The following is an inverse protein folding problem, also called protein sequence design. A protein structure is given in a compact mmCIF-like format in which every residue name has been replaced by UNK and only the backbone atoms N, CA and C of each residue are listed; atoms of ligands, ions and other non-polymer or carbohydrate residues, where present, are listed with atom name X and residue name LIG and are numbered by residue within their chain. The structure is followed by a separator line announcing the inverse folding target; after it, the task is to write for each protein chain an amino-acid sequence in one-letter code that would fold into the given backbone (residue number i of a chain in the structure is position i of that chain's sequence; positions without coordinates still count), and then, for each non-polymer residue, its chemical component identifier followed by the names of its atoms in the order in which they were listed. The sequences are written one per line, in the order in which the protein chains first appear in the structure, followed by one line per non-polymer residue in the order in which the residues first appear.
data_IF_832406933788
#
_entry.id   IF_832406933788
#
_cell.length_a   1.000
_cell.length_b   1.000
_cell.length_c   1.000
_cell.angle_alpha   90.00
_cell.angle_beta   90.00
_cell.angle_gamma   90.00
#
_symmetry.space_group_name_H-M   'P 1'
#
loop_
_entity.id
_entity.type
_entity.pdbx_description
1 polymer ?
#
# COMPACT_ATOMS: atom_id res chain seq x y z
N UNK A 1 36.22 0.55 4.30
CA UNK A 1 34.17 0.60 4.67
C UNK A 1 33.73 -0.27 3.54
N UNK A 2 33.09 -1.38 4.22
CA UNK A 2 32.33 -2.24 3.07
C UNK A 2 30.90 -2.15 3.10
N UNK A 3 30.31 -1.68 2.24
CA UNK A 3 28.34 -1.73 2.60
C UNK A 3 28.11 -3.14 2.16
N UNK A 4 27.14 -3.23 3.32
CA UNK A 4 26.22 -4.53 2.85
C UNK A 4 25.81 -4.63 2.19
N UNK A 5 25.73 -5.76 1.35
CA UNK A 5 25.10 -6.31 0.45
C UNK A 5 23.18 -6.83 0.80
N UNK A 6 22.70 -5.79 0.32
CA UNK A 6 21.01 -5.71 0.77
C UNK A 6 20.41 -7.52 0.78
N UNK A 7 19.98 -7.86 1.84
CA UNK A 7 19.45 -8.73 1.90
C UNK A 7 17.81 -8.97 1.02
N UNK A 8 17.87 -10.39 0.58
CA UNK A 8 16.41 -9.79 -0.21
C UNK A 8 15.11 -9.49 0.78
N UNK A 9 14.38 -8.58 0.36
CA UNK A 9 13.53 -8.27 1.46
C UNK A 9 12.10 -9.35 1.09
N UNK A 10 11.33 -9.23 2.25
CA UNK A 10 10.13 -10.07 1.56
C UNK A 10 9.61 -9.86 0.69
N UNK A 11 9.39 -10.55 -0.35
CA UNK A 11 8.32 -10.33 -1.75
C UNK A 11 6.73 -10.13 -1.25
N UNK A 12 6.30 -8.81 -2.68
CA UNK A 12 4.97 -8.23 -2.09
C UNK A 12 4.25 -9.15 -1.17
N UNK A 13 4.51 -8.78 -0.02
CA UNK A 13 3.21 -9.65 1.15
C UNK A 13 1.63 -8.92 0.21
N UNK A 14 0.63 -9.29 -0.41
CA UNK A 14 -0.63 -8.70 -0.32
C UNK A 14 -1.57 -9.74 0.80
N UNK A 15 -1.41 -8.33 1.37
CA UNK A 15 -2.20 -8.41 2.61
C UNK A 15 -3.93 -8.42 2.09
N UNK A 16 -4.24 -9.42 2.09
CA UNK A 16 -5.57 -9.73 1.99
C UNK A 16 -6.64 -9.30 2.79
N UNK A 17 -6.49 -7.60 2.61
CA UNK A 17 -7.95 -6.67 3.39
C UNK A 17 -8.74 -7.00 2.77
N UNK A 18 -10.38 -7.08 3.43
CA UNK A 18 -11.46 -7.04 3.51
C UNK A 18 -11.70 -5.91 4.07
N UNK A 19 -12.77 -4.97 3.31
CA UNK A 19 -13.33 -3.68 3.58
C UNK A 19 -14.43 -3.44 2.97
N UNK A 20 -14.98 -4.60 2.67
CA UNK A 20 -16.56 -4.44 2.35
C UNK A 20 -17.61 -3.64 3.01
N UNK A 21 -18.21 -2.89 2.22
CA UNK A 21 -18.90 -1.52 3.53
C UNK A 21 -18.43 -0.80 4.21
N UNK A 22 -17.26 -0.71 4.30
CA UNK A 22 -16.31 0.30 5.49
C UNK A 22 -16.27 1.66 4.44
N UNK A 23 -15.78 2.83 5.20
CA UNK A 23 -15.75 4.42 4.12
C UNK A 23 -14.14 4.55 4.34
N UNK A 24 -13.18 4.83 3.66
CA UNK A 24 -12.25 5.10 4.06
C UNK A 24 -12.05 6.98 3.16
N UNK A 25 -11.49 7.62 4.16
CA UNK A 25 -10.89 8.97 3.63
C UNK A 25 -9.75 8.98 3.41
N UNK A 26 -8.92 9.53 2.08
CA UNK A 26 -7.91 9.62 2.05
C UNK A 26 -7.88 11.41 1.63
N UNK A 27 -6.66 11.96 1.86
CA UNK A 27 -6.55 13.27 1.67
C UNK A 27 -5.24 13.48 1.27
N UNK A 28 -4.91 14.09 0.50
CA UNK A 28 -4.03 14.28 -0.99
C UNK A 28 -4.27 12.86 -1.88
N UNK A 29 -5.31 12.52 -2.17
CA UNK A 29 -5.51 11.70 -3.14
C UNK A 29 -5.48 12.25 -5.07
N UNK A 30 -5.12 13.30 -5.34
CA UNK A 30 -5.12 13.44 -6.50
C UNK A 30 -3.42 13.01 -6.97
N UNK A 31 -2.72 12.63 -6.34
CA UNK A 31 -1.52 11.77 -7.15
C UNK A 31 -0.86 11.42 -6.09
N UNK A 32 0.62 10.43 -6.33
CA UNK A 32 1.44 10.02 -5.44
C UNK A 32 0.93 8.50 -4.91
N UNK A 33 1.28 8.92 -3.01
CA UNK A 33 0.95 7.58 -2.81
C UNK A 33 -0.50 7.76 -2.16
N UNK A 34 -0.91 9.26 -1.62
CA UNK A 34 -2.53 9.06 -1.71
C UNK A 34 -3.27 8.80 -2.68
N UNK A 35 -2.93 8.72 -4.12
CA UNK A 35 -3.68 8.03 -4.84
C UNK A 35 -3.53 6.32 -4.77
N UNK A 36 -2.22 6.23 -4.72
CA UNK A 36 -1.95 5.15 -4.76
C UNK A 36 -2.57 3.79 -3.36
N UNK A 37 -2.42 4.80 -2.87
CA UNK A 37 -3.29 4.19 -0.70
C UNK A 37 -4.93 4.27 -1.20
N UNK A 38 -5.62 5.44 -1.90
CA UNK A 38 -7.20 5.27 -2.19
C UNK A 38 -6.91 4.41 -2.96
N UNK A 39 -6.50 4.14 -4.41
CA UNK A 39 -6.92 2.68 -5.05
C UNK A 39 -6.73 1.19 -4.29
N UNK A 40 -5.73 1.38 -3.94
CA UNK A 40 -5.65 0.08 -3.37
C UNK A 40 -6.90 -0.21 -2.00
N UNK A 41 -7.48 0.86 -1.31
CA UNK A 41 -8.34 0.67 -0.25
C UNK A 41 -9.71 0.37 -1.12
N UNK A 42 -9.63 1.39 -2.26
CA UNK A 42 -11.09 1.06 -3.16
C UNK A 42 -11.22 -0.42 -3.33
N UNK A 43 -10.16 -1.03 -3.66
CA UNK A 43 -9.96 -2.50 -4.60
C UNK A 43 -10.70 -3.20 -3.77
N UNK A 44 -10.24 -3.48 -1.89
CA UNK A 44 -9.95 -3.98 -0.98
C UNK A 44 -11.75 -4.23 -0.21
N UNK A 45 -12.67 -3.45 -1.17
CA UNK A 45 -13.85 -3.45 -1.14
C UNK A 45 -14.53 -2.12 0.12
#
# INVERSE_FOLDING_TARGET
MTSPTPLPGPGPQELALDLAGRTALVTGAAGGIGRACALRLAAAG
#
